data_IF_509634841081
#
_entry.id   IF_509634841081
#
_cell.length_a   1.000
_cell.length_b   1.000
_cell.length_c   1.000
_cell.angle_alpha   90.00
_cell.angle_beta   90.00
_cell.angle_gamma   90.00
#
_symmetry.space_group_name_H-M   'P 1'
#
loop_
_entity.id
_entity.type
_entity.pdbx_description
1 polymer ?
#
# COMPACT_ATOMS: atom_id res chain seq x y z
N UNK A 1 9.22 17.96 -7.08
CA UNK A 1 8.64 16.51 -6.81
C UNK A 1 7.03 16.32 -6.42
N UNK A 2 6.72 15.50 -6.42
CA UNK A 2 5.32 15.48 -5.59
C UNK A 2 5.04 14.48 -4.86
N UNK A 3 5.07 14.60 -3.90
CA UNK A 3 3.97 13.17 -2.82
C UNK A 3 2.64 13.06 -3.08
N UNK A 4 2.14 11.69 -2.95
CA UNK A 4 0.79 11.86 -2.83
C UNK A 4 0.21 12.26 -1.85
N UNK A 5 -0.94 12.89 -2.06
CA UNK A 5 -1.59 13.63 -0.78
C UNK A 5 -3.13 13.38 -0.98
N UNK A 6 -3.65 12.92 -1.62
CA UNK A 6 -5.14 12.36 -1.92
C UNK A 6 -5.35 12.04 -0.70
N UNK A 7 -6.82 12.13 -0.03
CA UNK A 7 -7.60 12.04 0.99
C UNK A 7 -8.15 10.69 0.59
N UNK A 8 -7.96 9.61 1.45
CA UNK A 8 -9.16 8.07 0.90
C UNK A 8 -9.69 7.51 2.49
N UNK A 9 -10.93 6.50 2.19
CA UNK A 9 -11.16 6.00 3.69
C UNK A 9 -10.11 4.80 3.86
N UNK A 10 -9.59 4.46 3.12
CA UNK A 10 -8.98 3.14 3.20
C UNK A 10 -7.57 3.26 2.47
N UNK A 11 -5.90 2.96 2.85
CA UNK A 11 -4.99 2.98 2.50
C UNK A 11 -4.30 2.12 2.89
N UNK A 12 -3.48 1.29 1.53
CA UNK A 12 -3.25 -0.51 1.48
C UNK A 12 -1.97 0.01 0.45
N UNK A 13 -0.74 -0.72 1.97
CA UNK A 13 0.29 -0.70 1.59
C UNK A 13 0.98 -1.98 1.36
N UNK A 14 1.35 -2.75 0.00
CA UNK A 14 1.60 -3.90 -0.08
C UNK A 14 3.37 -3.97 -0.08
N UNK A 15 4.14 -4.58 0.77
CA UNK A 15 5.31 -5.71 0.77
C UNK A 15 5.21 -6.52 -0.31
N UNK A 16 5.29 -6.56 -1.69
CA UNK A 16 5.38 -7.69 -2.44
C UNK A 16 6.43 -8.27 -3.03
N UNK A 17 6.59 -9.61 -2.84
CA UNK A 17 7.20 -10.64 -3.45
C UNK A 17 6.79 -11.67 -4.08
N UNK A 18 7.85 -12.54 -4.98
CA UNK A 18 7.17 -13.33 -5.57
C UNK A 18 6.09 -14.15 -4.80
N UNK A 19 6.56 -14.79 -3.85
CA UNK A 19 5.50 -16.04 -3.59
C UNK A 19 4.29 -15.46 -1.86
N UNK A 20 4.57 -14.30 -1.67
CA UNK A 20 3.68 -13.91 -0.85
C UNK A 20 3.96 -11.93 -0.48
N UNK A 21 2.75 -11.57 -0.13
CA UNK A 21 3.01 -10.21 -0.27
C UNK A 21 2.55 -9.83 1.46
N UNK A 22 3.08 -9.16 2.46
CA UNK A 22 2.72 -8.33 3.17
C UNK A 22 1.85 -7.38 3.24
N UNK A 23 0.31 -7.01 3.35
CA UNK A 23 -0.66 -6.17 3.48
C UNK A 23 -0.67 -5.39 4.62
N UNK A 24 -0.76 -4.33 4.93
CA UNK A 24 -1.44 -3.40 5.70
C UNK A 24 -2.43 -2.44 5.22
N UNK A 25 -3.49 -2.64 5.70
CA UNK A 25 -4.76 -1.61 5.71
C UNK A 25 -4.95 -0.63 6.50
N UNK A 26 -4.80 0.61 6.30
CA UNK A 26 -4.88 1.48 7.24
C UNK A 26 -6.57 2.51 7.23
N UNK A 27 -7.12 2.50 8.15
CA UNK A 27 -8.37 4.05 8.48
C UNK A 27 -7.74 5.54 7.77
N UNK A 28 -8.85 6.15 7.29
CA UNK A 28 -8.29 7.47 7.36
C UNK A 28 -7.43 8.33 8.41
N UNK A 29 -8.19 7.82 9.93
CA UNK A 29 -7.21 7.77 11.08
C UNK A 29 -5.75 7.52 11.10
N UNK A 30 -5.64 6.44 10.44
CA UNK A 30 -4.44 5.83 10.22
C UNK A 30 -4.59 4.70 11.48
N UNK A 31 -5.35 4.32 11.75
CA UNK A 31 -5.45 2.92 12.53
C UNK A 31 -5.69 1.53 11.28
N UNK A 32 -4.76 0.77 12.26
CA UNK A 32 -4.97 -0.63 11.66
C UNK A 32 -5.63 -1.42 11.25
N UNK A 33 -6.43 -1.90 10.16
CA UNK A 33 -7.12 -2.69 9.77
C UNK A 33 -6.63 -4.00 9.18
N UNK A 34 -6.06 -4.08 9.04
CA UNK A 34 -5.48 -5.08 8.18
C UNK A 34 -4.15 -5.17 7.93
N UNK A 35 -3.28 -6.21 8.92
CA UNK A 35 -1.68 -6.67 8.56
C UNK A 35 -1.39 -7.86 8.94
N UNK A 36 -1.03 -8.64 7.50
CA UNK A 36 -0.66 -9.64 7.78
C UNK A 36 -0.16 -10.29 6.52
N UNK A 37 0.16 -11.53 5.96
CA UNK A 37 0.76 -12.21 4.90
C UNK A 37 0.17 -13.15 4.75
N UNK A 38 -0.22 -13.00 2.90
CA UNK A 38 -1.11 -13.74 2.19
C UNK A 38 -0.08 -13.81 0.94
N UNK A 39 -0.66 -14.59 -0.14
CA UNK A 39 -0.30 -15.08 -1.24
C UNK A 39 -0.33 -13.98 -2.06
N UNK A 40 0.69 -14.18 -2.91
CA UNK A 40 0.94 -12.87 -4.48
C UNK A 40 0.09 -13.73 -5.30
N UNK A 41 -0.90 -13.14 -5.36
CA UNK A 41 -2.06 -13.65 -6.42
C UNK A 41 -3.27 -12.54 -6.43
N UNK A 42 -3.56 -12.43 -7.43
CA UNK A 42 -5.15 -11.84 -7.67
C UNK A 42 -6.35 -12.19 -6.51
N UNK A 43 -6.45 -13.19 -6.95
CA UNK A 43 -7.37 -13.69 -5.53
C UNK A 43 -7.25 -13.14 -4.38
N UNK A 44 -5.85 -13.51 -3.73
CA UNK A 44 -5.44 -13.13 -1.97
C UNK A 44 -5.96 -11.64 -2.48
N UNK A 45 -5.24 -10.95 -3.43
CA UNK A 45 -5.30 -9.96 -3.09
C UNK A 45 -6.71 -9.22 -3.02
N UNK A 46 -7.72 -9.41 -3.78
CA UNK A 46 -9.21 -9.59 -3.88
C UNK A 46 -9.91 -9.89 -2.65
N UNK A 47 -9.63 -10.83 -2.03
CA UNK A 47 -10.30 -10.72 -0.94
C UNK A 47 -10.05 -10.45 0.59
N UNK A 48 -8.67 -9.61 0.30
CA UNK A 48 -8.50 -9.22 1.50
C UNK A 48 -8.58 -7.75 1.66
N UNK A 49 -8.87 -7.02 0.56
CA UNK A 49 -9.28 -5.71 0.53
C UNK A 49 -10.63 -5.85 0.22
N UNK A 50 -11.36 -6.74 -0.14
CA UNK A 50 -13.29 -6.72 -0.39
C UNK A 50 -13.67 -5.92 0.95
N UNK A 51 -13.71 -5.83 1.95
CA UNK A 51 -14.24 -5.28 2.78
C UNK A 51 -13.84 -3.67 2.79
N UNK A 52 -12.65 -3.02 2.59
CA UNK A 52 -12.17 -2.12 2.42
C UNK A 52 -12.65 -1.33 1.14
N UNK A 53 -12.93 -1.62 0.05
CA UNK A 53 -12.78 -1.61 -1.58
C UNK A 53 -13.53 -0.16 -1.31
N UNK A 54 -14.16 0.25 -0.41
CA UNK A 54 -14.76 2.23 -0.90
C UNK A 54 -13.92 2.62 -1.01
N UNK A 55 -13.82 3.63 -1.51
CA UNK A 55 -12.70 4.44 -1.99
C UNK A 55 -11.31 3.81 -1.18
N UNK A 56 -10.82 2.85 -1.65
CA UNK A 56 -9.44 2.20 -1.39
C UNK A 56 -7.83 3.12 -2.17
N UNK A 57 -7.16 2.99 -1.80
CA UNK A 57 -5.90 3.66 -2.66
C UNK A 57 -4.69 2.28 -2.46
N UNK A 58 -4.21 2.18 -3.41
CA UNK A 58 -3.25 1.05 -2.76
C UNK A 58 -1.62 1.10 -3.08
N UNK A 59 -0.64 0.83 -2.51
CA UNK A 59 0.63 1.12 -3.18
C UNK A 59 1.42 -0.07 -3.00
N UNK A 60 2.44 -0.45 -3.95
CA UNK A 60 3.14 -1.55 -3.38
C UNK A 60 4.21 -1.20 -3.76
N UNK A 61 5.82 -1.61 -3.26
CA UNK A 61 6.84 -1.61 -2.95
C UNK A 61 7.63 -2.99 -3.37
N UNK A 62 8.26 -2.83 -4.82
CA UNK A 62 8.82 -4.23 -5.29
C UNK A 62 9.65 -3.83 -6.46
N UNK A 63 9.99 -4.41 -7.28
CA UNK A 63 11.06 -3.88 -7.69
C UNK A 63 10.90 -5.19 -9.38
N UNK A 64 10.37 -6.23 -9.15
CA UNK A 64 9.66 -6.79 -10.31
C UNK A 64 8.56 -7.23 -10.95
N UNK A 65 7.79 -7.22 -9.76
CA UNK A 65 6.26 -7.82 -10.16
C UNK A 65 5.49 -7.45 -9.83
N UNK A 66 5.23 -6.15 -9.54
CA UNK A 66 4.32 -5.34 -8.99
C UNK A 66 3.33 -5.16 -10.29
N UNK A 67 3.44 -5.32 -11.44
CA UNK A 67 2.55 -4.76 -12.52
C UNK A 67 1.29 -6.18 -12.81
N UNK A 68 1.31 -7.39 -12.11
CA UNK A 68 0.25 -7.88 -12.16
C UNK A 68 -0.86 -7.26 -11.13
N UNK A 69 -0.15 -6.92 -9.78
CA UNK A 69 -1.36 -6.02 -8.83
C UNK A 69 -1.91 -4.64 -9.39
N UNK A 70 -1.08 -4.07 -10.29
CA UNK A 70 -1.01 -2.69 -10.74
C UNK A 70 -2.73 -3.01 -11.85
N UNK A 71 -2.23 -4.25 -12.40
CA UNK A 71 -3.20 -4.46 -13.31
C UNK A 71 -4.85 -4.69 -13.22
N UNK A 72 -4.61 -5.38 -11.46
CA UNK A 72 -5.52 -6.00 -11.19
C UNK A 72 -6.75 -4.88 -10.03
N UNK A 73 -5.67 -3.91 -9.82
CA UNK A 73 -6.74 -2.33 -9.15
C UNK A 73 -6.84 -1.85 -10.60
N UNK A 74 -6.33 -1.83 -11.54
CA UNK A 74 -6.81 -1.05 -13.15
C UNK A 74 -8.17 -2.19 -13.22
N UNK A 75 -8.10 -3.28 -13.32
CA UNK A 75 -9.34 -3.64 -13.84
C UNK A 75 -10.12 -3.80 -12.86
N UNK A 76 -10.07 -3.50 -11.53
CA UNK A 76 -10.95 -3.42 -10.44
C UNK A 76 -11.51 -2.68 -9.87
N UNK A 77 -11.02 -0.80 -10.72
CA UNK A 77 -11.13 0.54 -10.30
C UNK A 77 -10.63 1.04 -9.00
N UNK A 78 -9.40 0.48 -8.79
CA UNK A 78 -9.22 0.75 -7.80
C UNK A 78 -7.62 1.24 -7.84
N UNK A 79 -7.42 2.75 -7.01
CA UNK A 79 -6.64 3.79 -7.63
C UNK A 79 -5.03 3.02 -6.99
N UNK A 80 -4.46 3.26 -7.64
CA UNK A 80 -2.95 2.27 -7.38
C UNK A 80 -2.03 3.62 -7.68
N UNK A 81 -0.64 3.52 -6.85
CA UNK A 81 -0.07 4.48 -6.71
C UNK A 81 1.20 3.88 -6.45
N UNK A 82 2.38 4.33 -7.37
CA UNK A 82 3.72 3.19 -7.32
C UNK A 82 4.44 3.98 -6.21
N UNK A 83 4.92 2.52 -5.61
CA UNK A 83 5.81 2.89 -4.42
C UNK A 83 7.69 3.10 -4.40
N UNK A 84 7.53 3.10 -6.02
CA UNK A 84 8.70 4.66 -6.32
C UNK A 84 8.80 5.70 -6.06
N UNK A 85 7.09 6.25 -6.14
CA UNK A 85 7.48 7.80 -5.54
C UNK A 85 7.64 7.87 -4.27
N UNK A 86 6.74 6.72 -3.15
CA UNK A 86 6.76 7.25 -1.92
C UNK A 86 7.86 6.56 -1.58
N UNK A 87 8.87 6.24 -2.11
CA UNK A 87 9.98 5.41 -1.67
C UNK A 87 11.12 6.08 -1.32
N UNK A 88 11.26 7.91 -2.24
CA UNK A 88 11.47 8.94 -2.15
C UNK A 88 11.53 9.73 -0.74
N UNK A 89 10.11 9.30 -0.65
CA UNK A 89 9.88 9.87 0.76
C UNK A 89 10.72 9.68 1.78
N UNK A 90 10.64 8.29 1.81
CA UNK A 90 10.64 7.67 3.09
C UNK A 90 13.10 6.96 2.76
N UNK A 91 13.28 7.84 1.94
CA UNK A 91 15.05 7.63 1.76
C UNK A 91 15.51 7.60 2.76
N UNK A 92 15.33 8.00 3.80
CA UNK A 92 16.56 8.19 4.88
C UNK A 92 15.85 7.25 6.34
N UNK A 93 14.65 6.38 5.73
CA UNK A 93 14.15 6.02 6.90
C UNK A 93 15.03 4.51 7.07
N UNK A 94 15.03 3.87 7.91
CA UNK A 94 15.53 3.01 8.77
C UNK A 94 16.88 1.98 7.13
N UNK A 95 17.62 1.09 8.03
CA UNK A 95 17.69 0.01 7.03
C UNK A 95 17.48 -1.09 7.17
N UNK A 96 17.26 -1.21 8.84
CA UNK A 96 16.76 -2.68 8.94
C UNK A 96 15.07 -3.20 8.14
N UNK A 97 14.63 -3.74 7.27
CA UNK A 97 13.59 -4.34 6.62
C UNK A 97 13.35 -5.44 7.03
N UNK A 98 11.61 -5.19 7.20
CA UNK A 98 11.16 -6.16 7.99
C UNK A 98 9.71 -5.70 7.51
N UNK A 99 8.95 -6.76 6.54
CA UNK A 99 7.90 -7.14 5.08
C UNK A 99 6.93 -6.39 6.42
N UNK A 100 6.94 -7.13 7.34
CA UNK A 100 5.51 -6.28 8.36
C UNK A 100 5.50 -4.80 8.48
N UNK A 101 6.91 -4.31 8.96
CA UNK A 101 7.35 -2.92 8.85
C UNK A 101 7.24 -2.20 7.52
N UNK A 102 7.55 -2.73 6.62
CA UNK A 102 7.33 -2.30 5.07
C UNK A 102 6.31 -2.11 4.65
N UNK A 103 5.37 -2.67 4.99
CA UNK A 103 3.85 -2.89 4.26
C UNK A 103 2.98 -1.61 5.09
N UNK A 104 3.34 -1.42 6.70
CA UNK A 104 2.93 -0.45 6.95
C UNK A 104 3.14 0.57 6.82
N UNK A 105 4.44 0.99 6.62
CA UNK A 105 5.39 2.39 6.26
C UNK A 105 4.46 2.67 4.89
N UNK A 106 4.43 2.11 4.77
CA UNK A 106 3.81 2.50 2.40
C UNK A 106 2.32 2.80 2.88
N UNK A 107 1.42 2.03 3.91
CA UNK A 107 0.17 2.33 3.86
C UNK A 107 0.40 4.12 4.28
N UNK A 108 1.56 4.07 5.64
CA UNK A 108 1.32 5.30 6.09
C UNK A 108 1.92 6.28 5.57
N UNK A 109 2.51 6.14 4.26
CA UNK A 109 3.24 7.02 3.11
C UNK A 109 1.72 7.75 2.70
N UNK A 110 0.49 6.85 2.56
CA UNK A 110 0.18 7.12 1.29
C UNK A 110 -0.96 8.03 1.88
N UNK A 111 -1.09 7.96 3.25
CA UNK A 111 -2.04 9.17 4.15
C UNK A 111 -1.33 10.69 4.15
N UNK A 112 -2.66 11.14 3.83
CA UNK A 112 -2.06 12.57 3.98
C UNK A 112 -1.59 13.21 4.79
N UNK A 113 -0.42 14.20 4.56
CA UNK A 113 0.14 14.61 6.07
C UNK A 113 -0.92 15.48 6.62
N UNK A 114 -0.97 15.93 7.91
CA UNK A 114 -1.59 17.00 8.32
C UNK A 114 -1.11 18.18 7.85
N UNK A 115 -2.10 19.26 8.10
CA UNK A 115 -1.34 20.25 7.96
C UNK A 115 -1.22 21.19 9.00
N UNK A 116 0.26 21.37 9.06
CA UNK A 116 0.60 22.07 9.58
C UNK A 116 0.14 23.61 10.15
N UNK A 117 -0.04 23.66 10.69
CA UNK A 117 -0.52 25.17 11.45
C UNK A 117 0.18 25.93 11.65
#
# INVERSE_FOLDING_TARGET
MRFYNRQHRHYCGIDLHVKTMYVCILDAAGQVLVHGNVKSTPDAFLKIVAPYRDDLVVSAECMFTWYWLADVCAAEGITFVLGHALAMKAIHGGKSKNDKIDSHKIASLLRPRPRSR
#
